data_IF_842670869455
#
_entry.id   IF_842670869455
#
_cell.length_a   1.000
_cell.length_b   1.000
_cell.length_c   1.000
_cell.angle_alpha   90.00
_cell.angle_beta   90.00
_cell.angle_gamma   90.00
#
_symmetry.space_group_name_H-M   'P 1'
#
loop_
_entity.id
_entity.type
_entity.pdbx_description
1 polymer ?
#
# COMPACT_ATOMS: atom_id res chain seq x y z
N UNK A 1 21.38 8.64 -31.63
CA UNK A 1 22.05 9.10 -30.29
C UNK A 1 21.49 10.65 -29.81
N UNK A 2 20.03 10.53 -29.37
CA UNK A 2 19.19 11.58 -28.20
C UNK A 2 18.49 10.46 -27.44
N UNK A 3 18.25 10.37 -26.14
CA UNK A 3 17.99 10.45 -24.89
C UNK A 3 18.65 9.67 -23.95
N UNK A 4 19.75 10.19 -23.35
CA UNK A 4 20.20 9.88 -21.93
C UNK A 4 19.99 11.03 -21.18
N UNK A 5 18.69 11.59 -20.95
CA UNK A 5 18.94 12.90 -20.30
C UNK A 5 17.64 12.60 -19.38
N UNK A 6 16.91 12.09 -18.91
CA UNK A 6 15.66 12.20 -17.66
C UNK A 6 15.45 10.79 -16.44
N UNK A 7 17.21 10.83 -15.55
CA UNK A 7 17.60 10.21 -14.51
C UNK A 7 17.73 10.26 -13.50
N UNK A 8 17.96 11.26 -13.50
CA UNK A 8 18.41 12.67 -12.32
C UNK A 8 17.35 13.14 -11.41
N UNK A 9 16.68 13.02 -11.10
CA UNK A 9 15.99 14.12 -10.08
C UNK A 9 14.99 13.32 -9.36
N UNK A 10 15.21 12.34 -8.42
CA UNK A 10 14.33 11.85 -7.36
C UNK A 10 14.62 11.75 -5.91
N UNK A 11 15.78 12.41 -5.72
CA UNK A 11 17.38 12.61 -4.81
C UNK A 11 17.20 13.60 -3.98
N UNK A 12 16.47 14.62 -3.66
CA UNK A 12 16.33 15.98 -2.91
C UNK A 12 14.90 16.17 -2.57
N UNK A 13 14.21 15.49 -1.57
CA UNK A 13 12.97 16.04 -0.81
C UNK A 13 13.33 15.15 0.51
N UNK A 14 14.02 15.14 1.07
CA UNK A 14 14.19 15.15 2.31
C UNK A 14 14.29 16.25 2.95
N UNK A 15 13.03 16.94 3.48
CA UNK A 15 12.98 18.40 3.92
C UNK A 15 12.97 18.12 5.38
N UNK A 16 14.07 18.33 5.99
CA UNK A 16 14.46 18.61 7.35
C UNK A 16 13.33 19.17 7.82
N UNK A 17 12.67 18.35 8.40
CA UNK A 17 11.46 19.46 9.82
C UNK A 17 12.29 19.15 10.85
N UNK A 18 12.56 20.67 11.14
CA UNK A 18 13.38 21.07 12.54
C UNK A 18 12.50 21.18 13.57
N UNK A 19 12.07 20.46 14.54
CA UNK A 19 11.24 21.05 15.44
C UNK A 19 12.01 22.10 16.38
N UNK A 20 10.84 22.76 16.18
CA UNK A 20 11.31 24.09 16.81
C UNK A 20 10.10 23.88 18.22
N UNK A 21 11.79 23.50 19.42
CA UNK A 21 10.82 23.90 20.95
C UNK A 21 10.88 25.40 20.77
N UNK A 22 9.54 25.30 21.51
CA UNK A 22 9.08 26.53 21.79
C UNK A 22 8.39 26.66 23.28
N UNK A 23 8.71 27.68 24.35
CA UNK A 23 8.54 28.06 25.79
C UNK A 23 7.19 28.01 25.86
N UNK A 24 7.19 27.57 27.41
CA UNK A 24 6.35 27.62 28.52
C UNK A 24 5.38 28.89 28.46
N UNK A 25 4.08 28.26 28.39
CA UNK A 25 2.78 29.25 28.91
C UNK A 25 1.59 28.44 29.48
N UNK A 26 1.44 28.56 31.03
CA UNK A 26 0.22 27.60 31.24
C UNK A 26 -1.44 28.17 30.80
N UNK A 27 -1.21 27.12 29.45
CA UNK A 27 -2.65 26.56 29.46
C UNK A 27 -2.51 25.19 29.24
N UNK A 28 -3.65 24.57 29.69
CA UNK A 28 -4.23 23.16 29.42
C UNK A 28 -3.06 22.65 28.30
N UNK A 29 -2.25 21.91 28.93
CA UNK A 29 -1.18 21.17 27.88
C UNK A 29 -2.18 20.10 27.09
N UNK A 30 -2.15 20.69 25.79
CA UNK A 30 -2.49 19.32 24.73
C UNK A 30 -1.29 18.66 24.47
N UNK A 31 -1.14 17.44 24.82
CA UNK A 31 0.02 16.82 24.28
C UNK A 31 -0.05 16.64 22.62
N UNK A 32 0.96 17.47 22.13
CA UNK A 32 1.33 17.10 21.03
C UNK A 32 1.93 16.38 20.84
N UNK A 33 0.97 15.08 20.54
CA UNK A 33 1.72 13.54 19.78
C UNK A 33 2.36 13.61 19.00
N UNK A 34 3.87 13.27 19.14
CA UNK A 34 4.94 12.95 18.20
C UNK A 34 4.85 11.79 17.13
N UNK A 35 4.95 12.74 16.54
CA UNK A 35 5.20 11.92 14.79
C UNK A 35 6.11 10.52 14.92
N UNK A 36 5.97 9.36 14.23
CA UNK A 36 6.71 8.18 14.57
C UNK A 36 6.08 7.65 12.84
N UNK A 37 7.21 7.39 12.38
CA UNK A 37 6.55 6.89 11.13
C UNK A 37 8.18 5.78 10.52
N UNK A 38 7.70 5.34 9.15
CA UNK A 38 8.75 4.69 8.99
C UNK A 38 9.07 5.02 6.91
N UNK A 39 10.45 4.96 6.20
CA UNK A 39 10.41 4.98 5.04
C UNK A 39 10.97 3.74 4.50
N UNK A 40 11.03 2.69 3.59
CA UNK A 40 10.77 1.66 2.75
C UNK A 40 11.32 2.07 1.22
N UNK A 41 12.43 1.46 1.41
CA UNK A 41 12.65 1.59 -0.19
C UNK A 41 13.38 0.22 -0.41
N UNK A 42 12.85 -0.48 -1.97
CA UNK A 42 13.43 -1.82 -2.13
C UNK A 42 13.73 -1.74 -3.40
N UNK A 43 14.66 -2.37 -4.16
CA UNK A 43 15.75 -2.47 -5.34
C UNK A 43 15.58 -4.02 -5.59
N UNK A 44 15.16 -4.28 -6.95
CA UNK A 44 15.68 -5.76 -7.41
C UNK A 44 16.46 -5.67 -8.60
N UNK A 45 17.03 -6.27 -9.36
CA UNK A 45 17.45 -6.45 -10.41
C UNK A 45 17.86 -7.70 -11.32
N UNK A 46 17.53 -8.17 -12.31
CA UNK A 46 18.11 -9.51 -13.09
C UNK A 46 18.48 -9.36 -14.13
N UNK A 47 19.55 -9.79 -14.55
CA UNK A 47 20.24 -9.97 -15.99
C UNK A 47 20.73 -11.61 -16.32
N UNK A 48 20.67 -11.71 -17.61
CA UNK A 48 21.05 -12.59 -18.39
C UNK A 48 20.09 -13.32 -19.41
N UNK A 49 19.09 -14.56 -18.67
CA UNK A 49 18.50 -15.50 -19.38
C UNK A 49 17.48 -14.88 -19.35
N UNK A 50 16.95 -13.84 -18.28
CA UNK A 50 15.49 -13.25 -17.91
C UNK A 50 16.33 -12.18 -17.64
N UNK A 51 15.36 -10.49 -18.03
CA UNK A 51 16.01 -9.18 -17.22
C UNK A 51 14.88 -8.66 -16.84
N UNK A 52 15.04 -8.33 -15.53
CA UNK A 52 13.52 -7.53 -14.58
C UNK A 52 14.70 -6.51 -14.04
N UNK A 53 14.00 -5.45 -13.59
CA UNK A 53 14.16 -4.60 -12.63
C UNK A 53 12.77 -4.19 -12.00
N UNK A 54 12.61 -4.03 -10.21
CA UNK A 54 11.84 -4.08 -9.77
C UNK A 54 12.32 -2.96 -8.61
N UNK A 55 11.54 -1.85 -8.42
CA UNK A 55 11.60 -0.83 -7.24
C UNK A 55 10.47 -0.24 -6.72
N UNK A 56 10.60 -0.25 -5.43
CA UNK A 56 9.21 0.12 -4.42
C UNK A 56 9.56 0.44 -3.70
N UNK A 57 8.89 1.83 -2.95
CA UNK A 57 9.24 2.85 -1.90
C UNK A 57 7.74 2.90 -1.15
N UNK A 58 7.78 2.80 0.24
CA UNK A 58 7.15 2.93 0.96
C UNK A 58 7.03 3.88 2.26
N UNK A 59 5.83 4.78 2.57
CA UNK A 59 6.16 5.62 3.79
C UNK A 59 4.94 5.67 4.76
N UNK A 60 5.23 5.09 5.97
CA UNK A 60 3.96 4.74 6.86
C UNK A 60 4.47 6.15 7.98
N UNK A 61 3.10 7.31 8.45
CA UNK A 61 3.27 7.93 9.24
C UNK A 61 2.31 7.50 10.46
N UNK A 62 2.62 7.76 11.59
CA UNK A 62 1.32 7.82 12.89
C UNK A 62 1.98 8.44 14.00
N UNK A 63 1.03 9.22 14.02
CA UNK A 63 0.61 10.16 15.56
C UNK A 63 -0.45 9.49 16.61
N UNK A 64 0.20 9.55 17.42
CA UNK A 64 -0.92 9.43 18.77
C UNK A 64 -0.55 10.43 19.93
N UNK A 65 -1.91 10.99 19.85
CA UNK A 65 -2.24 12.01 21.68
C UNK A 65 -3.00 11.13 22.17
N UNK A 66 -3.26 11.65 23.48
CA UNK A 66 -4.71 11.47 24.05
C UNK A 66 -5.64 11.15 24.07
N UNK A 67 -6.44 12.06 22.36
CA UNK A 67 -7.42 11.70 21.86
C UNK A 67 -7.64 10.99 20.76
N UNK A 68 -6.82 11.45 19.43
CA UNK A 68 -6.39 10.98 18.63
C UNK A 68 -5.36 9.77 18.02
N UNK A 69 -5.34 9.41 17.07
CA UNK A 69 -4.67 8.15 16.68
C UNK A 69 -5.23 8.46 15.07
N UNK A 70 -3.92 9.16 14.30
CA UNK A 70 -3.99 10.00 13.03
C UNK A 70 -3.00 8.37 12.58
N UNK A 71 -3.03 7.93 11.40
CA UNK A 71 -2.21 7.76 10.14
C UNK A 71 -2.02 7.48 9.12
N UNK A 72 -0.97 7.75 8.41
CA UNK A 72 -1.08 7.97 6.80
C UNK A 72 0.01 7.37 6.60
N UNK A 73 -0.36 6.72 5.14
CA UNK A 73 0.82 5.37 4.38
C UNK A 73 0.77 6.41 3.02
N UNK A 74 1.97 5.58 2.13
CA UNK A 74 1.64 6.11 0.55
C UNK A 74 2.98 5.04 0.26
N UNK A 75 2.33 4.46 -0.75
CA UNK A 75 3.50 3.03 -1.68
C UNK A 75 3.49 3.41 -3.06
N UNK A 76 4.59 3.10 -3.07
CA UNK A 76 4.95 2.92 -5.12
C UNK A 76 5.37 1.89 -5.30
N UNK A 77 5.34 1.14 -6.67
CA UNK A 77 5.73 0.28 -7.35
C UNK A 77 5.42 0.07 -8.60
N UNK A 78 7.64 0.12 -8.95
CA UNK A 78 6.88 0.31 -10.28
C UNK A 78 7.91 -1.29 -10.78
N UNK A 79 7.58 -2.19 -11.77
CA UNK A 79 8.78 -3.08 -12.42
C UNK A 79 8.71 -2.99 -13.61
N UNK A 80 9.11 -3.51 -14.75
CA UNK A 80 10.01 -4.16 -15.58
C UNK A 80 10.10 -5.27 -15.76
N UNK A 81 9.52 -5.60 -17.06
CA UNK A 81 10.12 -7.25 -17.37
C UNK A 81 10.27 -7.57 -18.82
N UNK A 82 11.13 -8.54 -18.91
CA UNK A 82 10.87 -8.97 -20.32
C UNK A 82 9.75 -9.75 -20.93
N UNK A 83 8.97 -8.86 -22.18
CA UNK A 83 7.97 -9.76 -22.37
C UNK A 83 8.06 -10.26 -23.30
N UNK A 84 7.18 -11.21 -24.00
CA UNK A 84 7.17 -11.37 -25.36
C UNK A 84 6.61 -10.74 -26.15
N UNK A 85 6.52 -9.80 -27.54
CA UNK A 85 5.09 -9.43 -28.09
C UNK A 85 5.56 -10.06 -29.74
N UNK A 86 4.43 -10.03 -30.46
CA UNK A 86 4.67 -10.25 -31.58
C UNK A 86 3.76 -9.14 -32.76
N UNK A 87 5.82 -9.03 -33.85
CA UNK A 87 5.76 -8.25 -34.08
C UNK A 87 4.77 -7.99 -35.40
N UNK A 88 4.76 -6.42 -36.09
CA UNK A 88 4.15 -6.37 -37.45
C UNK A 88 4.02 -7.58 -38.48
N UNK A 89 6.07 -8.40 -38.47
CA UNK A 89 5.64 -9.18 -39.48
C UNK A 89 5.10 -11.08 -39.11
N UNK A 90 4.74 -10.91 -37.61
CA UNK A 90 3.85 -11.90 -37.09
C UNK A 90 5.12 -12.80 -36.42
N UNK A 91 6.59 -12.00 -35.96
CA UNK A 91 7.69 -13.13 -35.34
C UNK A 91 7.42 -12.17 -33.74
N UNK A 92 7.93 -13.57 -32.70
CA UNK A 92 7.95 -13.22 -31.69
C UNK A 92 8.72 -12.44 -31.20
N UNK A 93 8.84 -11.41 -30.70
CA UNK A 93 10.47 -10.50 -30.49
C UNK A 93 10.35 -10.42 -28.83
N UNK A 94 11.36 -10.38 -28.03
CA UNK A 94 11.56 -10.08 -26.63
C UNK A 94 11.49 -8.59 -26.50
N UNK A 95 10.68 -8.30 -25.46
CA UNK A 95 10.92 -6.45 -25.07
C UNK A 95 11.23 -6.33 -24.30
N UNK A 96 11.70 -4.79 -23.45
CA UNK A 96 12.11 -5.23 -22.19
C UNK A 96 10.66 -3.33 -21.82
N UNK A 97 10.02 -3.60 -21.09
CA UNK A 97 8.85 -3.12 -20.94
C UNK A 97 7.87 -3.08 -19.36
N UNK A 98 7.17 -2.23 -18.91
CA UNK A 98 6.79 -2.14 -17.45
C UNK A 98 6.06 -2.80 -17.48
N UNK A 99 6.06 -3.91 -16.50
CA UNK A 99 4.57 -4.99 -16.03
C UNK A 99 3.78 -4.32 -14.87
N UNK A 100 4.28 -4.18 -14.04
CA UNK A 100 3.69 -3.10 -13.07
C UNK A 100 3.97 -2.30 -13.02
N UNK A 101 3.12 -0.91 -12.63
CA UNK A 101 3.38 0.73 -11.94
C UNK A 101 2.41 1.10 -11.60
N UNK A 102 2.24 0.80 -10.18
CA UNK A 102 1.14 1.09 -9.00
C UNK A 102 1.27 1.97 -7.91
N UNK A 103 0.71 2.56 -7.47
CA UNK A 103 0.71 3.60 -5.90
C UNK A 103 -0.60 3.66 -5.34
N UNK A 104 -0.13 3.65 -4.38
CA UNK A 104 -1.68 3.65 -3.19
C UNK A 104 -1.17 3.94 -1.96
N UNK A 105 -2.29 5.17 -1.52
CA UNK A 105 -2.34 6.49 -0.48
C UNK A 105 -3.26 6.82 0.79
N UNK A 106 -3.14 6.25 1.76
CA UNK A 106 -3.91 6.52 2.67
C UNK A 106 -4.01 7.42 3.77
N UNK A 107 -5.47 7.57 4.41
CA UNK A 107 -5.07 8.03 5.81
C UNK A 107 -6.05 7.83 6.43
N UNK A 108 -6.19 8.18 8.09
CA UNK A 108 -6.94 7.65 8.95
C UNK A 108 -6.80 8.69 9.98
N UNK A 109 -8.14 9.48 10.69
CA UNK A 109 -8.03 9.78 11.82
C UNK A 109 -9.28 9.06 12.75
N UNK A 110 -8.74 9.09 14.07
CA UNK A 110 -9.66 7.88 14.80
C UNK A 110 -9.38 8.67 15.82
N UNK A 111 -10.53 9.03 16.53
CA UNK A 111 -10.71 9.48 17.96
C UNK A 111 -11.40 8.74 18.86
N UNK A 112 -10.38 8.45 19.98
CA UNK A 112 -10.23 7.62 21.16
C UNK A 112 -11.23 8.05 22.16
N UNK A 113 -12.05 6.71 22.24
CA UNK A 113 -13.16 6.90 23.33
C UNK A 113 -12.92 6.59 24.83
N UNK A 114 -11.81 5.25 24.44
CA UNK A 114 -11.10 5.19 25.81
C UNK A 114 -9.45 4.57 25.47
N UNK A 115 -9.08 4.12 26.38
CA UNK A 115 -7.54 3.31 25.88
C UNK A 115 -7.63 2.13 25.00
N UNK A 116 -8.82 1.47 24.71
CA UNK A 116 -8.60 0.40 23.81
C UNK A 116 -9.97 0.96 22.73
N UNK A 117 -10.56 1.62 22.76
CA UNK A 117 -11.52 1.39 21.25
C UNK A 117 -11.40 3.35 20.91
N UNK A 118 -12.05 3.35 19.69
CA UNK A 118 -12.06 4.57 19.06
C UNK A 118 -12.94 4.92 18.06
N UNK A 119 -13.31 5.67 17.52
CA UNK A 119 -14.04 5.95 16.28
C UNK A 119 -13.05 6.27 15.19
N UNK A 120 -13.30 5.93 14.12
CA UNK A 120 -11.87 6.00 12.87
C UNK A 120 -12.80 7.01 11.50
N UNK A 121 -12.73 7.03 10.94
CA UNK A 121 -12.35 7.79 9.68
C UNK A 121 -11.64 7.43 8.73
N UNK A 122 -11.63 6.60 7.83
CA UNK A 122 -10.24 6.49 7.10
C UNK A 122 -10.49 6.53 5.46
N UNK A 123 -10.00 7.26 4.55
CA UNK A 123 -9.76 7.39 3.48
C UNK A 123 -8.57 6.30 2.37
N UNK A 124 -8.92 5.66 1.54
CA UNK A 124 -7.85 5.46 0.69
C UNK A 124 -7.81 5.48 -0.98
N UNK A 125 -6.89 5.64 -1.49
CA UNK A 125 -6.52 5.68 -3.23
C UNK A 125 -5.54 4.60 -3.45
N UNK A 126 -6.00 3.81 -4.88
CA UNK A 126 -5.16 2.98 -5.41
C UNK A 126 -5.29 3.50 -6.48
N UNK A 127 -4.29 3.47 -7.42
CA UNK A 127 -3.85 3.30 -9.17
C UNK A 127 -3.07 2.38 -9.28
N UNK A 128 -3.58 1.05 -10.01
CA UNK A 128 -2.83 0.17 -10.46
C UNK A 128 -3.07 0.16 -12.07
N UNK A 129 -2.13 0.10 -13.03
CA UNK A 129 -2.22 -0.14 -14.30
C UNK A 129 -2.75 -0.87 -14.73
N UNK A 130 -1.87 -2.12 -14.13
CA UNK A 130 -1.72 -4.05 -14.70
C UNK A 130 -3.00 -4.59 -13.34
N UNK A 131 -3.67 -3.99 -12.59
CA UNK A 131 -4.53 -4.51 -11.75
C UNK A 131 -5.82 -5.06 -12.73
N UNK A 132 -6.75 -5.53 -11.55
CA UNK A 132 -8.10 -5.82 -12.28
C UNK A 132 -9.04 -4.54 -12.07
N UNK A 133 -8.34 -3.35 -11.74
CA UNK A 133 -9.24 -1.71 -11.38
C UNK A 133 -7.96 -0.86 -11.53
N UNK A 134 -8.29 -0.42 -12.38
CA UNK A 134 -7.25 0.85 -13.09
C UNK A 134 -6.59 1.47 -11.60
N UNK A 135 -8.43 2.36 -10.97
CA UNK A 135 -8.23 3.08 -9.88
C UNK A 135 -9.30 2.54 -8.46
N UNK A 136 -8.86 2.28 -7.48
CA UNK A 136 -10.16 2.68 -6.64
C UNK A 136 -9.95 3.24 -5.37
N UNK A 137 -10.93 3.64 -4.65
CA UNK A 137 -10.84 5.69 -4.13
C UNK A 137 -12.22 4.60 -3.11
N UNK A 138 -11.80 4.49 -1.60
CA UNK A 138 -12.58 3.77 -0.80
C UNK A 138 -12.41 5.26 0.23
N UNK A 139 -14.18 5.29 0.90
CA UNK A 139 -13.99 6.21 1.96
C UNK A 139 -14.81 5.52 3.15
N UNK A 140 -14.32 5.43 4.60
CA UNK A 140 -15.35 5.07 5.50
C UNK A 140 -15.48 5.46 6.86
N UNK A 141 -16.33 4.97 7.72
CA UNK A 141 -16.38 5.32 8.93
C UNK A 141 -16.85 4.13 10.11
N UNK A 142 -15.62 3.46 10.98
CA UNK A 142 -15.61 2.66 11.56
C UNK A 142 -15.55 2.67 13.02
N UNK A 143 -15.49 1.69 13.62
CA UNK A 143 -15.45 1.39 14.85
C UNK A 143 -13.99 0.49 14.80
N UNK A 144 -13.40 1.00 15.94
CA UNK A 144 -11.57 0.63 15.96
C UNK A 144 -11.49 0.16 18.08
N UNK A 145 -10.64 -1.39 17.56
CA UNK A 145 -10.64 -1.88 19.64
C UNK A 145 -9.09 -2.77 19.34
N UNK A 146 -8.19 -2.16 20.18
CA UNK A 146 -7.18 -2.63 20.68
C UNK A 146 -7.47 -3.79 21.36
N UNK A 147 -6.84 -5.01 21.19
CA UNK A 147 -7.56 -6.04 22.04
C UNK A 147 -6.35 -6.62 22.29
N UNK A 148 -4.95 -5.89 22.17
CA UNK A 148 -4.01 -6.89 22.70
C UNK A 148 -2.86 -5.54 22.70
N UNK A 149 -2.39 -5.02 23.71
CA UNK A 149 -1.52 -4.13 24.24
C UNK A 149 -0.48 -4.67 25.21
N UNK A 150 0.44 -5.23 24.97
CA UNK A 150 1.41 -5.62 25.25
C UNK A 150 3.29 -4.96 25.13
N UNK A 151 3.84 -5.17 25.81
CA UNK A 151 5.55 -4.73 25.21
C UNK A 151 5.65 -5.57 23.75
N UNK A 152 5.03 -6.81 23.77
CA UNK A 152 5.80 -7.49 22.66
C UNK A 152 4.92 -7.81 21.61
N UNK A 153 2.95 -7.56 22.00
CA UNK A 153 2.31 -7.96 20.96
C UNK A 153 1.48 -6.65 20.75
N UNK A 154 1.23 -6.14 20.00
CA UNK A 154 0.13 -5.19 19.12
C UNK A 154 -1.28 -6.15 18.65
N UNK A 155 -2.85 -5.95 18.61
CA UNK A 155 -3.88 -6.80 18.11
C UNK A 155 -4.96 -5.22 17.79
N UNK A 156 -4.83 -4.88 16.55
CA UNK A 156 -6.03 -4.51 17.23
C UNK A 156 -6.86 -4.45 15.55
N UNK A 157 -8.14 -4.08 15.59
CA UNK A 157 -9.37 -4.13 14.38
C UNK A 157 -9.83 -2.94 14.57
N UNK A 158 -10.71 -3.26 13.12
CA UNK A 158 -11.09 -1.84 13.17
C UNK A 158 -12.72 -2.59 12.00
N UNK A 159 -13.42 -2.08 12.13
CA UNK A 159 -14.89 -2.69 11.42
C UNK A 159 -15.92 -1.38 10.90
N UNK A 160 -16.37 -1.12 10.11
CA UNK A 160 -17.55 -0.36 9.94
C UNK A 160 -17.77 -0.20 8.37
N UNK A 161 -19.09 0.60 8.04
CA UNK A 161 -19.36 0.76 6.58
C UNK A 161 -18.89 1.49 5.66
N UNK A 162 -18.37 1.68 4.47
CA UNK A 162 -17.56 2.56 3.78
C UNK A 162 -18.30 2.89 1.99
N UNK A 163 -17.85 2.99 1.41
CA UNK A 163 -18.10 3.88 0.04
C UNK A 163 -16.90 3.60 -0.80
N UNK A 164 -17.05 2.47 -1.60
CA UNK A 164 -15.93 2.59 -2.93
C UNK A 164 -16.61 2.65 -4.13
N UNK A 165 -15.71 3.41 -5.46
CA UNK A 165 -15.31 3.79 -6.50
C UNK A 165 -14.64 3.29 -6.91
N UNK A 166 -14.59 2.85 -7.83
CA UNK A 166 -13.43 2.00 -8.91
C UNK A 166 -13.87 1.88 -10.07
N UNK A 167 -12.96 2.12 -11.04
CA UNK A 167 -12.68 2.36 -12.21
C UNK A 167 -12.12 0.56 -12.50
N UNK A 168 -13.10 -0.10 -13.50
CA UNK A 168 -12.43 -1.39 -14.10
C UNK A 168 -11.49 -1.42 -15.17
N UNK A 169 -10.34 -2.36 -15.41
CA UNK A 169 -9.40 -2.45 -16.22
C UNK A 169 -10.09 -2.75 -17.81
N UNK A 170 -9.29 -2.25 -18.50
CA UNK A 170 -9.84 -2.71 -19.95
C UNK A 170 -9.77 -4.02 -20.24
N UNK A 171 -10.62 -5.12 -20.51
CA UNK A 171 -10.83 -6.23 -20.70
C UNK A 171 -10.73 -6.18 -22.42
N UNK A 172 -11.01 -7.54 -22.70
CA UNK A 172 -11.00 -7.95 -24.06
C UNK A 172 -12.51 -8.92 -24.53
N UNK A 173 -12.79 -8.46 -25.38
CA UNK A 173 -14.16 -9.34 -25.84
C UNK A 173 -13.71 -9.97 -27.52
N UNK A 174 -14.33 -11.41 -27.50
CA UNK A 174 -14.29 -11.23 -29.02
C UNK A 174 -15.71 -11.23 -30.04
N UNK A 175 -15.90 -10.46 -30.94
CA UNK A 175 -16.74 -10.71 -31.42
C UNK A 175 -16.56 -10.34 -33.24
N UNK A 176 -17.20 -11.90 -33.56
CA UNK A 176 -17.11 -11.77 -34.90
C UNK A 176 -15.78 -12.61 -35.13
N UNK A 177 -14.96 -13.16 -34.41
CA UNK A 177 -13.46 -13.81 -34.30
C UNK A 177 -12.77 -12.36 -34.10
N UNK A 178 -12.85 -11.30 -33.59
CA UNK A 178 -12.39 -10.34 -33.52
C UNK A 178 -12.32 -9.84 -32.12
N UNK A 179 -10.70 -9.92 -31.41
CA UNK A 179 -10.89 -9.61 -30.30
C UNK A 179 -10.99 -7.59 -30.41
N UNK A 180 -11.59 -7.03 -29.66
CA UNK A 180 -12.43 -5.97 -29.28
C UNK A 180 -12.34 -5.35 -27.97
N UNK A 181 -11.45 -4.31 -27.28
CA UNK A 181 -11.41 -3.99 -26.06
C UNK A 181 -12.73 -3.87 -25.50
N UNK A 182 -12.94 -4.12 -24.40
CA UNK A 182 -14.04 -3.95 -23.13
C UNK A 182 -14.07 -3.08 -22.08
N UNK A 183 -14.69 -1.67 -22.01
CA UNK A 183 -14.34 -0.71 -21.55
C UNK A 183 -15.75 -0.75 -20.38
N UNK A 184 -15.48 -1.09 -19.38
CA UNK A 184 -16.44 -0.91 -18.59
C UNK A 184 -16.62 0.52 -17.83
N UNK A 185 -18.25 1.19 -17.59
CA UNK A 185 -18.36 2.01 -16.84
C UNK A 185 -17.80 2.45 -15.24
N UNK A 186 -17.31 3.58 -15.17
CA UNK A 186 -17.27 3.59 -13.47
C UNK A 186 -17.90 2.82 -12.37
N UNK A 187 -17.71 2.38 -11.63
CA UNK A 187 -18.85 1.52 -10.52
C UNK A 187 -18.07 2.20 -9.42
N UNK A 188 -19.70 1.99 -8.50
CA UNK A 188 -19.25 2.52 -7.12
C UNK A 188 -20.20 1.33 -6.10
N UNK A 189 -20.22 1.25 -5.05
CA UNK A 189 -20.95 0.12 -4.00
C UNK A 189 -20.93 0.71 -2.83
N UNK A 190 -21.93 0.48 -1.85
CA UNK A 190 -21.57 0.29 -0.29
C UNK A 190 -20.61 -1.18 -0.02
N UNK A 191 -19.70 -0.78 1.13
CA UNK A 191 -18.81 -1.68 1.09
C UNK A 191 -18.79 -2.13 3.01
N UNK A 192 -18.80 -3.18 3.63
CA UNK A 192 -18.05 -3.55 4.82
C UNK A 192 -16.68 -3.87 4.86
N UNK A 193 -16.23 -2.42 5.35
CA UNK A 193 -14.52 -2.50 5.70
C UNK A 193 -14.70 -3.14 7.39
N UNK A 194 -13.14 -4.07 7.16
CA UNK A 194 -12.55 -5.10 8.28
C UNK A 194 -11.53 -4.53 8.06
N UNK A 195 -9.92 -4.13 8.88
CA UNK A 195 -8.67 -3.65 9.21
C UNK A 195 -8.70 -4.37 10.19
N UNK A 196 -7.85 -5.57 10.20
CA UNK A 196 -6.74 -5.82 10.93
C UNK A 196 -5.38 -5.64 11.23
N UNK A 197 -4.56 -5.05 12.38
CA UNK A 197 -3.57 -5.21 12.45
C UNK A 197 -2.27 -5.68 13.70
N UNK A 198 -1.38 -6.80 13.27
CA UNK A 198 -0.94 -7.38 14.22
C UNK A 198 0.60 -6.98 14.02
N UNK A 199 1.31 -6.98 15.40
CA UNK A 199 2.70 -6.76 15.39
C UNK A 199 3.15 -7.47 16.46
N UNK A 200 4.01 -8.06 16.26
CA UNK A 200 5.19 -8.91 17.06
C UNK A 200 5.99 -8.92 17.31
N UNK A 201 7.11 -9.03 18.35
CA UNK A 201 8.50 -8.46 18.94
C UNK A 201 8.77 -10.26 18.75
N UNK A 202 9.47 -10.80 17.82
CA UNK A 202 9.77 -12.30 18.42
C UNK A 202 10.81 -11.85 19.27
N UNK A 203 12.45 -10.96 18.66
CA UNK A 203 13.27 -10.92 19.63
C UNK A 203 13.45 -9.17 19.74
N UNK A 204 14.43 -9.04 20.50
CA UNK A 204 15.20 -7.41 20.29
C UNK A 204 15.32 -6.88 19.12
N UNK A 205 15.85 -7.56 18.18
CA UNK A 205 16.14 -6.66 17.13
C UNK A 205 15.49 -7.32 15.97
N UNK A 206 14.00 -8.10 15.77
CA UNK A 206 13.41 -8.59 14.94
C UNK A 206 11.81 -8.40 15.43
N UNK A 207 11.19 -8.05 14.32
CA UNK A 207 9.67 -7.93 14.57
C UNK A 207 8.71 -8.67 13.44
N UNK A 208 7.63 -9.05 13.31
CA UNK A 208 6.58 -9.71 12.32
C UNK A 208 5.59 -8.43 12.45
N UNK A 209 5.46 -8.03 11.35
CA UNK A 209 4.07 -7.27 11.20
C UNK A 209 3.10 -8.12 10.01
N UNK A 210 1.84 -7.54 10.77
CA UNK A 210 0.66 -7.92 9.49
C UNK A 210 -0.52 -7.22 9.33
N UNK A 211 -0.99 -7.09 8.17
CA UNK A 211 -2.26 -6.05 7.70
C UNK A 211 -3.28 -6.59 6.90
N UNK A 212 -4.01 -6.73 7.84
CA UNK A 212 -5.27 -7.15 6.64
C UNK A 212 -6.84 -6.91 6.33
N UNK A 213 -6.85 -6.31 5.42
CA UNK A 213 -7.65 -5.43 5.06
C UNK A 213 -8.76 -6.01 4.14
N UNK A 214 -10.06 -5.87 4.47
CA UNK A 214 -11.23 -6.44 3.74
C UNK A 214 -12.12 -5.55 3.30
N UNK A 215 -12.85 -5.27 2.29
CA UNK A 215 -13.36 -4.55 1.70
C UNK A 215 -14.53 -4.98 0.65
N UNK A 216 -15.97 -5.81 1.60
CA UNK A 216 -17.11 -6.36 1.23
C UNK A 216 -18.03 -5.56 0.85
N UNK A 217 -18.17 -5.74 -0.79
CA UNK A 217 -19.72 -5.16 -1.27
C UNK A 217 -20.31 -6.05 -1.91
N UNK A 218 -21.07 -5.62 -2.36
CA UNK A 218 -22.69 -6.40 -3.66
C UNK A 218 -21.55 -6.72 -4.66
N UNK A 219 -20.60 -5.81 -5.33
CA UNK A 219 -20.46 -6.10 -6.98
C UNK A 219 -18.93 -6.59 -6.54
N UNK A 220 -17.89 -6.40 -5.67
CA UNK A 220 -16.43 -6.83 -5.70
C UNK A 220 -16.48 -6.75 -4.08
N UNK A 221 -15.77 -8.30 -3.78
CA UNK A 221 -14.88 -8.00 -2.30
C UNK A 221 -13.17 -7.87 -2.57
N UNK A 222 -12.76 -6.76 -1.96
CA UNK A 222 -11.47 -6.77 -2.19
C UNK A 222 -10.96 -7.25 -0.57
N UNK A 223 -9.50 -8.14 -0.86
CA UNK A 223 -8.95 -8.28 0.15
C UNK A 223 -7.47 -7.86 0.00
N UNK A 224 -6.71 -7.80 0.84
CA UNK A 224 -5.36 -7.45 0.68
C UNK A 224 -4.35 -7.88 2.23
N UNK A 225 -3.55 -8.47 2.10
CA UNK A 225 -2.69 -9.00 3.72
C UNK A 225 -1.19 -8.46 2.77
N UNK A 226 -0.75 -7.93 3.69
CA UNK A 226 0.76 -7.31 4.11
C UNK A 226 1.57 -7.99 5.64
N UNK A 227 2.12 -9.21 5.08
CA UNK A 227 2.99 -9.60 6.06
C UNK A 227 4.92 -9.39 5.98
N UNK A 228 4.96 -8.90 7.21
CA UNK A 228 6.33 -8.20 7.06
C UNK A 228 7.12 -8.53 8.11
N UNK A 229 8.49 -9.02 7.40
CA UNK A 229 9.09 -9.62 8.80
C UNK A 229 10.94 -8.56 8.64
N UNK A 230 11.03 -7.88 9.89
CA UNK A 230 12.22 -6.81 9.95
C UNK A 230 12.95 -7.06 10.58
N UNK A 231 14.26 -6.87 10.76
CA UNK A 231 15.26 -7.08 11.49
C UNK A 231 16.07 -5.92 11.36
N UNK A 232 16.27 -5.24 12.74
CA UNK A 232 17.40 -3.88 13.17
C UNK A 232 18.21 -4.04 12.80
N UNK A 233 19.01 -3.48 12.16
CA UNK A 233 20.41 -3.52 12.18
C UNK A 233 20.76 -2.61 13.05
N UNK A 234 20.50 -1.17 12.99
CA UNK A 234 20.97 -0.05 13.95
C UNK A 234 19.34 0.02 14.76
N UNK A 235 19.05 1.47 15.60
CA UNK A 235 18.53 2.21 16.14
C UNK A 235 16.81 2.60 15.13
N UNK A 236 17.83 2.85 13.69
CA UNK A 236 16.97 3.62 12.98
C UNK A 236 16.89 2.75 11.55
N UNK A 237 18.00 1.42 11.44
CA UNK A 237 18.07 0.79 10.15
C UNK A 237 17.84 -0.18 10.24
N UNK A 238 16.65 -0.79 9.47
CA UNK A 238 16.47 -2.22 9.30
C UNK A 238 16.27 -2.73 7.99
N UNK A 239 16.44 -3.91 7.81
CA UNK A 239 16.20 -4.91 6.35
C UNK A 239 14.69 -5.48 6.65
N UNK A 240 13.54 -5.40 5.72
CA UNK A 240 12.57 -6.03 5.94
C UNK A 240 12.53 -6.93 4.77
N UNK A 241 12.00 -7.78 4.80
CA UNK A 241 11.49 -9.10 3.86
C UNK A 241 9.52 -9.11 3.82
N UNK A 242 9.03 -8.78 2.96
CA UNK A 242 7.85 -8.45 2.89
C UNK A 242 6.96 -9.42 2.12
N UNK A 243 5.46 -10.08 2.10
CA UNK A 243 4.74 -10.08 1.34
C UNK A 243 3.76 -9.89 1.34
N UNK A 244 2.82 -9.71 -0.11
CA UNK A 244 1.76 -8.85 -0.17
C UNK A 244 1.00 -9.85 -0.91
N UNK A 245 -0.30 -10.12 -0.85
CA UNK A 245 -1.36 -10.75 -1.46
C UNK A 245 -2.84 -9.66 -1.27
N UNK A 246 -3.13 -9.79 -2.98
CA UNK A 246 -4.06 -8.65 -3.24
C UNK A 246 -5.19 -9.33 -3.72
N UNK A 247 -6.55 -9.60 -3.99
CA UNK A 247 -7.22 -10.75 -4.59
C UNK A 247 -9.04 -10.11 -4.86
N UNK A 248 -9.54 -9.49 -6.17
CA UNK A 248 -10.45 -9.43 -5.88
C UNK A 248 -11.12 -10.54 -6.68
N UNK A 249 -12.72 -10.47 -6.36
CA UNK A 249 -13.71 -11.38 -6.27
C UNK A 249 -13.76 -11.14 -7.46
N UNK A 250 -14.57 -10.01 -8.00
CA UNK A 250 -15.36 -9.88 -9.51
C UNK A 250 -14.09 -9.20 -10.57
N UNK A 251 -13.70 -9.99 -11.51
CA UNK A 251 -12.38 -9.44 -12.24
C UNK A 251 -13.33 -9.39 -13.74
N UNK A 252 -12.82 -8.99 -14.77
CA UNK A 252 -13.12 -9.20 -16.47
C UNK A 252 -12.57 -10.23 -16.65
N UNK A 253 -12.99 -10.92 -17.85
CA UNK A 253 -11.95 -12.13 -18.61
C UNK A 253 -11.09 -11.79 -18.43
N UNK A 254 -9.91 -12.44 -18.79
CA UNK A 254 -8.58 -12.47 -19.12
C UNK A 254 -7.87 -11.84 -17.89
N UNK A 255 -8.39 -11.44 -16.86
CA UNK A 255 -7.64 -10.73 -15.58
C UNK A 255 -7.21 -11.70 -14.56
N UNK A 256 -6.27 -11.57 -13.41
CA UNK A 256 -6.55 -12.19 -12.70
C UNK A 256 -7.15 -12.08 -11.36
N UNK A 257 -7.50 -13.09 -10.67
CA UNK A 257 -8.32 -12.36 -9.49
C UNK A 257 -7.64 -12.30 -7.84
N UNK A 258 -5.88 -12.35 -8.18
CA UNK A 258 -4.62 -12.68 -7.21
C UNK A 258 -3.57 -12.38 -7.57
N UNK A 259 -2.98 -11.22 -7.07
CA UNK A 259 -1.79 -11.04 -7.13
C UNK A 259 -1.11 -10.84 -5.70
N UNK A 260 0.10 -11.18 -6.12
CA UNK A 260 1.46 -11.58 -5.60
C UNK A 260 2.64 -10.67 -5.51
N UNK A 261 3.35 -10.45 -4.34
CA UNK A 261 4.25 -9.67 -4.23
C UNK A 261 4.61 -10.19 -3.48
N UNK A 262 6.41 -10.25 -3.50
CA UNK A 262 7.26 -10.24 -2.46
C UNK A 262 8.41 -9.00 -2.93
N UNK A 263 9.34 -8.28 -1.20
CA UNK A 263 9.64 -7.09 -1.20
C UNK A 263 10.89 -7.63 -0.49
N UNK A 264 12.18 -6.87 -0.52
CA UNK A 264 13.15 -6.88 0.17
C UNK A 264 13.91 -5.23 0.18
N UNK A 265 13.29 -4.70 1.48
CA UNK A 265 13.47 -3.28 1.62
C UNK A 265 14.50 -3.24 2.75
N UNK A 266 15.20 -1.65 2.16
CA UNK A 266 16.15 -1.41 3.24
C UNK A 266 15.05 -0.06 3.90
N UNK A 267 14.36 -0.62 5.16
CA UNK A 267 13.34 0.66 6.29
C UNK A 267 14.53 1.65 7.42
N UNK A 268 13.84 2.97 7.09
CA UNK A 268 14.34 3.94 8.17
C UNK A 268 13.45 3.94 8.89
N UNK A 269 13.45 4.41 10.05
CA UNK A 269 12.97 4.43 11.22
C UNK A 269 12.84 6.18 11.56
N UNK A 270 11.73 6.79 11.26
CA UNK A 270 12.04 8.56 11.79
C UNK A 270 12.08 8.43 13.35
#
# INVERSE_FOLDING_TARGET
>A
MKNLLMTSLALAALATFTAQAQDTSSGTQTSTGTWTGSGELGFASTTGNSRSQNVNAKLNLNQETDQWKNSFFADWLRSKGQVTVTNAQGNAVKQFDTTADRYDLGASAGYKLDPRSYIVAAGRYEHDDFAAYRWQATVSLGYGYMALKTDRTQLSFEIGPGYTEYQPATGTQTINGVEVPLKEPRQSQVVARGLANYKYRLTENTAFDDTLLMESGSKNTYLQNDAGLAVSMTKKLSIKVGFQVRHNSNVLPGIRHTDTLTTTNIVYNL
#
